data_IF_710081945847
#
_entry.id   IF_710081945847
#
_cell.length_a   1.000
_cell.length_b   1.000
_cell.length_c   1.000
_cell.angle_alpha   90.00
_cell.angle_beta   90.00
_cell.angle_gamma   90.00
#
_symmetry.space_group_name_H-M   'P 1'
#
loop_
_entity.id
_entity.type
_entity.pdbx_description
1 polymer ?
#
# COMPACT_ATOMS: atom_id res chain seq x y z
N UNK A 1 -7.54 -17.55 19.00
CA UNK A 1 -8.13 -16.29 18.70
C UNK A 1 -7.32 -15.56 18.95
N UNK A 2 -6.23 -14.94 18.10
CA UNK A 2 -5.23 -14.10 18.19
C UNK A 2 -5.14 -13.27 16.99
N UNK A 3 -6.05 -12.40 16.59
CA UNK A 3 -5.57 -11.25 15.32
C UNK A 3 -4.45 -10.44 15.79
N UNK A 4 -3.78 -10.44 15.60
CA UNK A 4 -2.62 -9.30 15.55
C UNK A 4 -2.36 -8.06 14.52
N UNK A 5 -2.81 -7.14 14.77
CA UNK A 5 -2.80 -6.11 13.29
C UNK A 5 -1.70 -5.42 13.72
N UNK A 6 -1.42 -5.68 11.85
CA UNK A 6 0.05 -5.43 11.51
C UNK A 6 -0.23 -4.09 10.82
N UNK A 7 -0.37 -3.01 11.36
CA UNK A 7 -1.04 -1.52 10.67
C UNK A 7 0.26 -0.78 9.81
N UNK A 8 0.62 -0.67 8.89
CA UNK A 8 1.20 0.58 8.10
C UNK A 8 0.74 0.45 6.62
N UNK A 9 -0.15 1.57 6.62
CA UNK A 9 -0.66 2.10 5.34
C UNK A 9 -1.78 1.69 5.15
N UNK A 10 -2.97 1.97 6.65
CA UNK A 10 -4.62 2.06 5.87
C UNK A 10 -5.33 0.85 5.42
N UNK A 11 -4.57 0.25 5.01
CA UNK A 11 -5.45 -1.39 4.62
C UNK A 11 -5.08 -2.16 5.69
N UNK A 12 -6.41 -2.74 6.10
CA UNK A 12 -6.70 -3.55 7.13
C UNK A 12 -6.42 -5.09 6.43
N UNK A 13 -5.39 -5.65 6.48
CA UNK A 13 -4.95 -6.82 6.27
C UNK A 13 -5.18 -8.13 6.92
N UNK A 14 -6.12 -8.56 6.87
CA UNK A 14 -6.83 -9.77 7.67
C UNK A 14 -6.03 -11.12 6.52
N UNK A 15 -5.58 -11.60 7.77
CA UNK A 15 -5.09 -13.13 7.27
C UNK A 15 -6.34 -13.80 7.41
N UNK A 16 -6.33 -14.10 5.80
CA UNK A 16 -8.51 -15.23 5.21
C UNK A 16 -7.60 -16.48 5.64
N UNK A 17 -6.27 -17.22 5.57
CA UNK A 17 -6.16 -18.20 5.38
C UNK A 17 -4.91 -19.16 6.27
N UNK A 18 -4.87 -18.35 7.36
CA UNK A 18 -3.69 -18.71 8.34
C UNK A 18 -1.94 -18.23 7.81
N UNK A 19 -2.15 -18.03 7.06
CA UNK A 19 -0.17 -16.91 6.81
C UNK A 19 0.56 -16.68 8.09
N UNK A 20 1.45 -16.74 8.09
CA UNK A 20 2.47 -16.22 9.44
C UNK A 20 2.42 -14.77 9.41
N UNK A 21 2.85 -14.28 10.31
CA UNK A 21 3.13 -12.88 10.20
C UNK A 21 4.51 -12.67 9.65
N UNK A 22 5.46 -13.67 9.75
CA UNK A 22 6.60 -12.95 8.31
C UNK A 22 6.24 -13.05 7.03
N UNK A 23 5.16 -14.02 6.40
CA UNK A 23 4.65 -14.45 5.38
C UNK A 23 3.96 -12.98 4.60
N UNK A 24 3.16 -12.81 5.67
CA UNK A 24 2.88 -11.28 5.40
C UNK A 24 3.33 -10.33 5.42
N UNK A 25 4.13 -10.14 5.98
CA UNK A 25 5.17 -8.78 5.79
C UNK A 25 5.90 -9.25 4.63
N UNK A 26 6.07 -10.11 4.38
CA UNK A 26 6.94 -10.16 3.00
C UNK A 26 6.62 -10.47 1.51
N UNK A 27 5.12 -10.50 1.87
CA UNK A 27 4.29 -10.35 0.95
C UNK A 27 4.01 -8.86 0.24
N UNK A 28 3.74 -7.93 1.48
CA UNK A 28 3.75 -6.82 1.74
C UNK A 28 4.47 -5.97 1.42
N UNK A 29 6.10 -6.59 1.47
CA UNK A 29 7.13 -5.63 0.89
C UNK A 29 7.37 -6.02 -0.82
N UNK A 30 7.05 -7.44 -0.99
CA UNK A 30 7.20 -7.25 -2.43
C UNK A 30 6.25 -6.34 -3.22
N UNK A 31 4.77 -6.25 -2.92
CA UNK A 31 4.02 -6.12 -3.58
C UNK A 31 3.51 -4.38 -3.09
N UNK A 32 4.79 -3.69 -2.27
CA UNK A 32 5.62 -2.17 -2.05
C UNK A 32 6.34 -2.10 -3.26
N UNK A 33 7.38 -2.98 -3.53
CA UNK A 33 7.89 -3.24 -4.34
C UNK A 33 7.19 -2.81 -5.88
N UNK A 34 6.80 -3.91 -6.11
CA UNK A 34 6.18 -3.65 -7.24
C UNK A 34 5.42 -2.63 -7.73
N UNK A 35 4.25 -1.88 -6.59
CA UNK A 35 3.69 -0.78 -6.95
C UNK A 35 4.60 0.46 -6.87
N UNK A 36 6.11 0.56 -6.37
CA UNK A 36 6.79 1.42 -6.74
C UNK A 36 7.58 1.91 -8.54
N UNK A 37 7.70 0.18 -8.69
CA UNK A 37 8.04 0.20 -9.83
C UNK A 37 7.21 0.20 -11.14
N UNK A 38 5.90 -0.10 -11.08
CA UNK A 38 4.95 0.31 -11.97
C UNK A 38 4.31 1.44 -12.22
N UNK A 39 4.53 2.03 -11.09
CA UNK A 39 3.64 3.42 -10.87
C UNK A 39 5.05 4.29 -10.82
N UNK A 40 5.92 4.18 -10.87
CA UNK A 40 7.37 5.50 -10.98
C UNK A 40 7.15 6.14 -9.40
N UNK A 41 6.39 5.73 -8.63
CA UNK A 41 6.16 6.77 -7.48
C UNK A 41 5.73 5.86 -6.09
N UNK A 42 6.38 7.12 -5.41
CA UNK A 42 6.84 6.38 -3.67
C UNK A 42 5.84 7.15 -2.95
N UNK A 43 5.19 6.96 -1.96
CA UNK A 43 4.21 7.43 -0.79
C UNK A 43 4.59 8.30 0.29
N UNK A 44 5.70 7.61 0.37
CA UNK A 44 6.85 7.32 1.64
C UNK A 44 7.83 8.92 0.94
N UNK A 45 7.71 9.14 -0.17
CA UNK A 45 8.67 10.70 -0.43
C UNK A 45 8.09 11.69 0.21
N UNK A 46 8.67 12.31 1.47
CA UNK A 46 8.02 13.87 1.47
C UNK A 46 7.47 14.56 0.41
N UNK A 47 6.23 15.26 0.60
CA UNK A 47 5.42 16.22 -0.63
C UNK A 47 6.34 17.80 -0.08
N UNK A 48 6.94 18.10 -1.51
CA UNK A 48 7.81 19.10 -1.51
C UNK A 48 6.79 20.60 -0.86
N UNK A 49 7.50 21.52 -0.03
CA UNK A 49 6.77 22.66 0.58
C UNK A 49 6.04 23.26 -0.79
N UNK A 50 6.71 24.01 -1.77
CA UNK A 50 6.00 24.52 -2.66
C UNK A 50 4.26 23.49 -3.37
N UNK A 51 4.70 22.02 -2.94
CA UNK A 51 3.85 21.58 -3.58
C UNK A 51 2.32 21.37 -2.69
N UNK A 52 2.74 21.18 -1.47
CA UNK A 52 1.56 21.14 -0.65
C UNK A 52 0.45 22.56 -0.35
N UNK A 53 1.13 23.64 -0.75
CA UNK A 53 0.60 24.72 -1.04
C UNK A 53 -0.46 25.19 -2.01
N UNK A 54 -0.37 24.24 -3.27
CA UNK A 54 -0.86 23.81 -4.64
C UNK A 54 -2.33 22.49 -4.18
N UNK A 55 -3.42 22.98 -4.47
CA UNK A 55 -4.56 22.08 -4.76
C UNK A 55 -4.17 21.36 -5.80
N UNK A 56 -3.98 22.06 -6.87
CA UNK A 56 -3.80 21.24 -7.87
C UNK A 56 -2.56 19.67 -8.20
N UNK A 57 -1.27 20.13 -7.42
CA UNK A 57 -0.18 19.51 -7.27
C UNK A 57 -0.76 18.14 -5.71
N UNK A 58 -1.60 18.90 -4.89
CA UNK A 58 -1.87 17.61 -3.80
C UNK A 58 -2.90 16.26 -4.36
N UNK A 59 -4.07 16.89 -5.59
CA UNK A 59 -5.03 16.12 -6.11
C UNK A 59 -4.26 15.29 -6.82
N UNK A 60 -3.09 16.13 -7.69
CA UNK A 60 -2.22 14.35 -9.09
C UNK A 60 -0.96 13.88 -7.64
N UNK A 61 -0.59 14.39 -6.62
CA UNK A 61 -0.44 13.79 -5.63
C UNK A 61 -1.27 12.13 -5.21
N UNK A 62 -2.52 12.51 -4.57
CA UNK A 62 -3.52 11.66 -4.36
C UNK A 62 -4.03 10.95 -5.21
N UNK A 63 -4.45 10.88 -6.72
CA UNK A 63 -4.62 9.89 -7.82
C UNK A 63 -3.10 9.54 -7.74
N UNK A 64 -1.73 9.29 -7.85
CA UNK A 64 -0.36 8.77 -7.65
C UNK A 64 -1.10 7.48 -6.58
N UNK A 65 -1.15 8.18 -5.25
CA UNK A 65 -1.53 7.37 -3.86
C UNK A 65 -2.44 6.17 -4.03
N UNK A 66 -3.60 6.44 -4.95
CA UNK A 66 -5.06 5.54 -5.23
C UNK A 66 -4.21 4.73 -5.80
N UNK A 67 -3.64 4.47 -7.52
CA UNK A 67 -2.97 4.01 -8.63
C UNK A 67 -2.08 3.28 -7.73
N UNK A 68 -1.45 3.58 -6.38
CA UNK A 68 -0.27 3.00 -5.82
C UNK A 68 -1.21 1.91 -5.07
N UNK A 69 -1.95 2.17 -3.82
CA UNK A 69 -2.95 1.35 -3.45
C UNK A 69 -3.54 0.31 -3.94
N UNK A 70 -4.19 0.37 -5.18
CA UNK A 70 -5.24 -0.68 -6.21
C UNK A 70 -3.77 -1.44 -6.52
N UNK A 71 -2.44 -0.87 -6.94
CA UNK A 71 -1.30 -2.26 -7.13
C UNK A 71 -1.26 -3.07 -6.50
N UNK A 72 -1.30 -2.46 -4.93
CA UNK A 72 -0.86 -3.36 -3.85
C UNK A 72 -1.81 -3.77 -3.79
N UNK A 73 -3.44 -3.38 -3.33
CA UNK A 73 -3.87 -4.45 -3.49
C UNK A 73 -4.80 -5.46 -4.18
N UNK A 74 -4.25 -5.34 -5.68
CA UNK A 74 -4.21 -6.16 -6.87
C UNK A 74 -3.12 -7.13 -6.36
N UNK A 75 -1.65 -6.99 -6.16
CA UNK A 75 -1.25 -7.89 -5.80
C UNK A 75 -1.22 -8.74 -4.19
N UNK A 76 -1.80 -8.24 -3.08
CA UNK A 76 -2.03 -8.76 -2.28
C UNK A 76 -3.31 -9.65 -2.25
N UNK A 77 -4.37 -9.85 -3.05
CA UNK A 77 -5.63 -10.16 -3.59
C UNK A 77 -4.78 -11.44 -4.55
N UNK A 78 -4.27 -11.49 -5.47
CA UNK A 78 -3.74 -12.20 -5.85
C UNK A 78 -2.60 -13.46 -4.74
N UNK A 79 -2.18 -12.91 -3.92
CA UNK A 79 -1.09 -13.96 -2.94
C UNK A 79 -2.64 -14.48 -1.88
N UNK A 80 -4.04 -14.30 -1.91
CA UNK A 80 -4.72 -14.72 -1.25
C UNK A 80 -5.39 -13.87 0.03
N UNK A 81 -5.12 -12.71 0.23
CA UNK A 81 -5.62 -11.72 1.21
C UNK A 81 -6.89 -11.28 0.74
N UNK A 82 -7.30 -10.74 1.61
CA UNK A 82 -8.66 -9.70 1.17
C UNK A 82 -8.34 -8.38 2.04
N UNK A 83 -8.02 -7.47 1.20
CA UNK A 83 -8.54 -6.09 1.53
C UNK A 83 -9.69 -5.84 1.62
N UNK A 84 -10.02 -5.15 2.76
CA UNK A 84 -10.89 -4.20 2.63
C UNK A 84 -10.68 -2.66 3.48
#
# INVERSE_FOLDING_TARGET
MTSTEISHSRAFIYPTQGQSREQQNQDLGECYTQAKEETDFDPSRPIPKKDRESQPAMRRRQERIQTYNQIVNACLQKRGYRVQ
#
